data_IF_333613477312
#
_entry.id   IF_333613477312
#
_cell.length_a   1.000
_cell.length_b   1.000
_cell.length_c   1.000
_cell.angle_alpha   90.00
_cell.angle_beta   90.00
_cell.angle_gamma   90.00
#
_symmetry.space_group_name_H-M   'P 1'
#
loop_
_entity.id
_entity.type
_entity.pdbx_description
1 polymer ?
#
# COMPACT_ATOMS: atom_id res chain seq x y z
N UNK A 1 30.93 36.30 48.19
CA UNK A 1 30.66 36.63 47.23
C UNK A 1 30.86 35.78 46.07
N UNK A 2 29.87 34.50 45.97
CA UNK A 2 30.58 34.10 44.50
C UNK A 2 29.02 34.40 43.74
N UNK A 3 30.14 34.24 42.43
CA UNK A 3 29.18 34.97 41.24
C UNK A 3 29.44 33.94 39.98
N UNK A 4 28.35 33.24 40.39
CA UNK A 4 28.33 31.57 39.19
C UNK A 4 27.04 31.83 39.11
N UNK A 5 26.69 32.51 38.05
CA UNK A 5 25.42 32.82 36.65
C UNK A 5 25.98 32.88 35.57
N UNK A 6 26.13 31.87 34.72
CA UNK A 6 26.08 31.70 33.54
C UNK A 6 26.66 30.68 32.65
N UNK A 7 26.45 29.27 33.00
CA UNK A 7 26.69 28.30 32.97
C UNK A 7 25.06 27.32 32.65
N UNK A 8 24.20 27.48 32.84
CA UNK A 8 22.97 26.94 32.86
C UNK A 8 22.11 27.35 31.73
N UNK A 9 22.73 28.62 30.64
CA UNK A 9 21.77 28.40 29.30
C UNK A 9 22.06 27.60 28.46
N UNK A 10 23.21 26.53 28.49
CA UNK A 10 23.68 25.88 27.29
C UNK A 10 23.12 24.46 27.34
N UNK A 11 22.43 24.21 28.35
CA UNK A 11 22.04 22.37 28.31
C UNK A 11 20.73 22.94 28.15
N UNK A 12 20.32 23.72 28.56
CA UNK A 12 18.27 23.53 27.54
C UNK A 12 17.87 24.05 26.09
N UNK A 13 19.35 24.44 25.57
CA UNK A 13 19.32 23.88 24.17
C UNK A 13 19.38 22.87 23.66
N UNK A 14 19.99 22.15 24.03
CA UNK A 14 20.93 20.89 24.23
C UNK A 14 19.91 19.81 24.64
N UNK A 15 19.01 19.91 25.00
CA UNK A 15 18.05 18.86 25.83
C UNK A 15 16.41 18.94 24.56
N UNK A 16 16.35 20.09 24.27
CA UNK A 16 15.40 20.22 23.14
C UNK A 16 15.02 19.47 22.22
N UNK A 17 16.53 19.38 21.35
CA UNK A 17 16.95 18.60 20.50
C UNK A 17 16.56 16.56 20.50
N UNK A 18 17.29 16.23 22.09
CA UNK A 18 17.00 14.61 22.19
C UNK A 18 15.19 14.37 23.12
N UNK A 19 14.35 14.88 22.97
CA UNK A 19 13.31 14.95 23.42
C UNK A 19 12.09 14.36 22.81
N UNK A 20 12.45 14.46 21.10
CA UNK A 20 11.24 13.71 20.50
C UNK A 20 11.76 12.14 19.48
N UNK A 21 12.40 11.48 20.02
CA UNK A 21 12.68 10.14 19.68
C UNK A 21 12.36 9.21 20.39
N UNK A 22 10.83 9.02 21.23
CA UNK A 22 10.34 8.15 22.04
C UNK A 22 9.01 8.29 21.47
N UNK A 23 8.24 8.32 20.57
CA UNK A 23 7.00 8.16 20.11
C UNK A 23 6.97 6.40 20.40
N UNK A 24 6.05 5.49 21.01
CA UNK A 24 6.46 4.80 21.06
C UNK A 24 6.24 3.57 19.73
N UNK A 25 6.67 2.46 20.22
CA UNK A 25 6.69 1.51 18.83
C UNK A 25 5.35 0.83 18.88
N UNK A 26 4.23 1.85 18.62
CA UNK A 26 3.30 1.27 17.66
C UNK A 26 3.45 0.64 16.76
N UNK A 27 2.97 -0.71 16.18
CA UNK A 27 4.19 -0.92 14.69
C UNK A 27 3.10 -0.17 14.25
N UNK A 28 3.22 1.28 13.20
CA UNK A 28 3.29 2.08 12.35
C UNK A 28 3.83 0.76 11.10
N UNK A 29 3.07 0.33 11.00
CA UNK A 29 3.96 -1.13 9.98
C UNK A 29 4.53 -0.25 8.62
N UNK A 30 5.55 -0.55 8.31
CA UNK A 30 6.33 0.65 7.07
C UNK A 30 5.38 0.41 6.16
N UNK A 31 4.06 1.17 5.63
CA UNK A 31 2.88 1.66 4.53
C UNK A 31 3.92 0.99 3.45
N UNK A 32 3.31 0.32 2.36
CA UNK A 32 3.88 0.17 0.97
C UNK A 32 2.63 -0.07 0.39
N UNK A 33 3.17 0.31 -0.32
CA UNK A 33 1.85 1.12 -1.67
C UNK A 33 1.67 0.15 -3.03
N UNK A 34 0.74 -0.51 -3.54
CA UNK A 34 0.44 -1.02 -5.02
C UNK A 34 -0.79 -0.67 -4.83
N UNK A 35 -0.73 -0.50 -6.55
CA UNK A 35 -2.18 -0.10 -7.93
C UNK A 35 -2.29 -1.34 -8.28
N UNK A 36 -3.32 -1.97 -8.20
CA UNK A 36 -3.71 -2.98 -9.09
C UNK A 36 -4.62 -2.57 -10.40
N UNK A 37 -4.30 -2.99 -11.24
CA UNK A 37 -5.62 -2.51 -12.39
C UNK A 37 -5.54 -3.90 -13.33
N UNK A 38 -7.09 -3.73 -13.91
CA UNK A 38 -7.48 -4.80 -14.50
C UNK A 38 -8.78 -3.90 -15.60
N UNK A 39 -8.87 -5.08 -16.32
CA UNK A 39 -10.01 -4.80 -18.27
C UNK A 39 -11.63 -4.98 -17.29
N UNK A 40 -12.41 -4.77 -17.37
CA UNK A 40 -13.53 -4.19 -16.92
C UNK A 40 -14.24 -5.76 -17.67
N UNK A 41 -15.19 -6.98 -17.20
CA UNK A 41 -15.56 -7.72 -18.26
C UNK A 41 -16.65 -7.02 -18.68
N UNK A 42 -16.59 -7.76 -20.24
CA UNK A 42 -18.41 -7.31 -21.18
C UNK A 42 -18.84 -8.02 -21.57
N UNK A 43 -18.67 -9.24 -20.50
CA UNK A 43 -19.79 -10.84 -20.86
C UNK A 43 -19.90 -11.10 -19.30
N UNK A 44 -21.10 -11.67 -18.94
CA UNK A 44 -20.81 -12.61 -18.33
C UNK A 44 -20.33 -13.61 -18.24
N UNK A 45 -19.98 -14.56 -17.16
CA UNK A 45 -19.54 -15.95 -17.26
C UNK A 45 -20.44 -16.89 -18.29
N UNK A 46 -21.26 -16.89 -18.71
CA UNK A 46 -21.55 -17.50 -19.45
C UNK A 46 -21.57 -17.48 -21.08
N UNK A 47 -20.75 -16.50 -21.18
CA UNK A 47 -20.29 -15.32 -22.92
C UNK A 47 -21.81 -14.75 -23.00
N UNK A 48 -22.94 -14.64 -22.42
CA UNK A 48 -23.98 -13.27 -22.48
C UNK A 48 -23.96 -12.08 -21.83
N UNK A 49 -24.98 -11.16 -22.74
CA UNK A 49 -24.68 -9.80 -21.95
C UNK A 49 -24.20 -9.62 -20.70
N UNK A 50 -23.74 -8.68 -20.30
CA UNK A 50 -23.06 -8.45 -19.24
C UNK A 50 -24.39 -7.73 -17.60
N UNK A 51 -24.92 -8.23 -17.20
CA UNK A 51 -25.67 -8.16 -16.65
C UNK A 51 -25.49 -8.20 -14.84
N UNK A 52 -26.16 -7.10 -13.50
CA UNK A 52 -26.16 -7.02 -12.27
C UNK A 52 -24.58 -6.85 -12.26
N UNK A 53 -23.66 -6.51 -12.74
CA UNK A 53 -22.11 -6.17 -12.23
C UNK A 53 -21.94 -5.12 -11.45
N UNK A 54 -21.81 -5.62 -10.17
CA UNK A 54 -22.03 -4.61 -8.86
C UNK A 54 -20.56 -3.83 -8.69
N UNK A 55 -19.40 -4.74 -9.00
CA UNK A 55 -17.99 -4.51 -8.45
C UNK A 55 -17.33 -5.28 -8.20
N UNK A 56 -15.81 -5.37 -7.48
CA UNK A 56 -14.60 -6.27 -7.91
C UNK A 56 -14.67 -6.91 -6.07
N UNK A 57 -14.06 -8.21 -6.25
CA UNK A 57 -12.94 -8.06 -5.17
C UNK A 57 -11.61 -8.64 -5.69
N UNK A 58 -11.04 -7.96 -5.04
CA UNK A 58 -8.90 -8.14 -5.15
C UNK A 58 -8.44 -8.72 -4.09
N UNK A 59 -7.83 -9.80 -4.53
CA UNK A 59 -7.19 -11.21 -3.68
C UNK A 59 -5.88 -10.57 -3.68
N UNK A 60 -5.10 -11.13 -2.52
CA UNK A 60 -3.45 -11.04 -1.98
C UNK A 60 -3.21 -12.32 -1.51
N UNK A 61 -1.74 -12.16 -1.25
CA UNK A 61 -1.33 -13.57 -0.64
C UNK A 61 0.36 -12.94 -0.87
N UNK A 62 0.85 -13.56 -0.44
CA UNK A 62 2.26 -13.12 -0.17
C UNK A 62 3.00 -14.60 -1.03
N UNK A 63 2.49 -15.61 -1.20
CA UNK A 63 2.88 -17.02 -1.76
C UNK A 63 2.23 -17.34 -3.07
N UNK A 64 3.12 -16.96 -4.00
CA UNK A 64 2.72 -17.67 -5.60
C UNK A 64 1.71 -18.64 -5.89
N UNK A 65 1.06 -18.78 -6.91
CA UNK A 65 0.20 -19.44 -7.34
C UNK A 65 -0.72 -20.56 -6.68
N UNK A 66 -1.20 -19.88 -5.12
CA UNK A 66 -2.41 -19.87 -4.38
C UNK A 66 -3.44 -19.75 -5.26
N UNK A 67 -3.53 -19.44 -6.93
CA UNK A 67 -4.72 -19.84 -7.27
C UNK A 67 -4.95 -21.29 -7.89
N UNK A 68 -3.92 -22.07 -8.23
CA UNK A 68 -3.97 -23.42 -8.82
C UNK A 68 -4.33 -24.05 -7.54
N UNK A 69 -4.53 -24.12 -6.19
CA UNK A 69 -5.07 -24.85 -5.48
C UNK A 69 -6.65 -24.18 -5.02
N UNK A 70 -7.08 -23.03 -6.04
CA UNK A 70 -8.29 -22.72 -5.60
C UNK A 70 -9.28 -22.68 -6.99
N UNK A 71 -8.55 -23.20 -8.09
CA UNK A 71 -9.49 -23.16 -9.89
C UNK A 71 -10.11 -22.01 -9.43
N UNK A 72 -10.80 -21.12 -9.04
CA UNK A 72 -11.57 -20.14 -8.62
C UNK A 72 -11.25 -19.12 -7.79
N UNK A 73 -12.27 -17.74 -8.07
CA UNK A 73 -11.77 -17.00 -7.10
C UNK A 73 -14.00 -17.39 -6.17
N UNK A 74 -14.02 -18.19 -5.51
CA UNK A 74 -15.21 -18.67 -4.96
C UNK A 74 -15.11 -18.43 -3.45
N UNK A 75 -16.53 -18.02 -2.86
CA UNK A 75 -16.56 -17.53 -1.43
C UNK A 75 -16.75 -19.21 -0.78
N UNK A 76 -15.75 -19.56 0.02
CA UNK A 76 -15.95 -20.69 0.78
C UNK A 76 -14.29 -21.63 0.42
N UNK A 77 -13.74 -21.40 0.08
CA UNK A 77 -12.15 -21.88 -0.21
C UNK A 77 -11.61 -22.26 1.35
N UNK A 78 -11.17 -23.22 1.51
CA UNK A 78 -10.62 -23.72 2.75
C UNK A 78 -9.06 -22.82 2.96
N UNK A 79 -8.54 -22.88 3.71
CA UNK A 79 -6.91 -22.31 3.85
C UNK A 79 -5.96 -23.50 3.30
N UNK A 80 -5.00 -22.15 2.56
CA UNK A 80 -4.46 -20.69 2.97
C UNK A 80 -5.29 -19.90 2.26
N UNK A 81 -6.12 -18.92 3.36
CA UNK A 81 -7.07 -17.71 3.18
C UNK A 81 -6.21 -16.29 2.46
N UNK A 82 -6.75 -16.72 1.32
CA UNK A 82 -6.34 -15.12 0.32
C UNK A 82 -6.94 -13.60 0.55
N UNK A 83 -5.98 -12.70 1.59
CA UNK A 83 -6.81 -11.69 2.01
C UNK A 83 -7.53 -11.47 1.07
N UNK A 84 -8.69 -10.12 1.14
CA UNK A 84 -9.29 -9.82 -0.15
C UNK A 84 -9.98 -8.07 0.47
N UNK A 85 -10.14 -7.29 -0.52
CA UNK A 85 -10.13 -6.01 -0.58
C UNK A 85 -11.81 -6.34 -1.22
N UNK A 86 -13.09 -5.75 -1.00
CA UNK A 86 -14.37 -5.05 -1.74
C UNK A 86 -14.06 -3.80 -2.58
N UNK A 87 -14.28 -4.11 -3.92
CA UNK A 87 -14.15 -2.48 -4.42
C UNK A 87 -15.32 -2.20 -5.45
N UNK A 88 -16.57 -1.63 -4.46
CA UNK A 88 -17.75 -1.35 -5.12
C UNK A 88 -17.19 -0.80 -6.22
N UNK A 89 -18.68 -0.74 -7.39
CA UNK A 89 -18.98 -0.04 -8.47
C UNK A 89 -18.37 -0.97 -9.47
N UNK A 90 -19.06 -1.27 -10.72
CA UNK A 90 -18.94 -1.72 -11.90
C UNK A 90 -17.93 -1.11 -12.87
N UNK A 91 -17.79 0.11 -13.08
CA UNK A 91 -17.04 1.10 -13.50
C UNK A 91 -15.42 1.13 -13.44
N UNK A 92 -15.34 0.78 -11.71
CA UNK A 92 -13.89 1.09 -11.59
C UNK A 92 -13.19 -0.64 -12.21
N UNK A 93 -11.78 0.14 -12.31
CA UNK A 93 -10.97 -1.28 -12.95
C UNK A 93 -9.75 -0.84 -12.66
N UNK A 94 -9.46 0.17 -11.40
CA UNK A 94 -8.25 -0.40 -10.29
C UNK A 94 -8.45 0.12 -8.94
N UNK A 95 -7.37 -0.50 -7.93
CA UNK A 95 -7.55 -0.03 -7.01
C UNK A 95 -6.19 -0.14 -6.41
N UNK A 96 -5.78 0.77 -5.41
CA UNK A 96 -4.99 1.41 -4.87
C UNK A 96 -4.54 0.66 -3.74
N UNK A 97 -4.18 0.09 -3.01
CA UNK A 97 -3.42 -0.46 -1.61
C UNK A 97 -2.71 1.04 -1.18
N UNK A 98 -3.11 1.25 -0.06
CA UNK A 98 -2.45 2.68 0.16
C UNK A 98 -1.65 2.35 1.68
N UNK A 99 -1.91 1.26 2.68
CA UNK A 99 -0.93 1.25 3.89
C UNK A 99 -1.14 -0.21 4.64
N UNK A 100 -1.74 -0.80 3.59
CA UNK A 100 -2.24 -2.03 4.50
C UNK A 100 -1.63 -3.60 3.63
N UNK A 101 -0.22 -3.22 3.51
CA UNK A 101 0.82 -4.09 2.91
C UNK A 101 2.22 -3.53 3.52
N UNK A 102 2.76 -4.86 3.61
CA UNK A 102 4.34 -4.96 4.19
C UNK A 102 5.20 -4.27 3.45
N UNK A 103 5.88 -3.63 3.61
CA UNK A 103 6.95 -3.48 2.80
C UNK A 103 8.10 -4.54 2.75
N UNK A 104 9.22 -4.76 1.31
CA UNK A 104 9.90 -5.77 1.38
C UNK A 104 9.44 -7.14 1.06
N UNK A 105 7.89 -6.93 1.43
CA UNK A 105 7.03 -8.29 0.24
C UNK A 105 6.88 -8.19 -0.59
N UNK A 106 6.83 -9.22 -1.73
CA UNK A 106 6.66 -9.65 -2.28
C UNK A 106 4.97 -10.24 -2.21
N UNK A 107 4.31 -9.33 -2.89
CA UNK A 107 3.10 -9.39 -2.52
C UNK A 107 2.12 -10.14 -4.52
N UNK A 108 1.45 -10.92 -4.28
CA UNK A 108 0.92 -11.92 -5.72
C UNK A 108 -0.47 -11.20 -5.45
N UNK A 109 -0.93 -10.50 -6.53
CA UNK A 109 -2.81 -10.18 -6.52
C UNK A 109 -3.51 -10.36 -7.58
N UNK A 110 -4.45 -10.84 -7.58
CA UNK A 110 -5.94 -11.36 -8.49
C UNK A 110 -7.23 -10.77 -8.57
N UNK A 111 -7.98 -10.63 -9.80
CA UNK A 111 -9.28 -9.73 -9.52
C UNK A 111 -10.75 -10.43 -9.60
N UNK A 112 -11.53 -10.60 -9.05
CA UNK A 112 -12.78 -11.26 -9.52
C UNK A 112 -13.99 -10.56 -9.85
N UNK A 113 -14.71 -10.32 -10.74
CA UNK A 113 -16.20 -9.45 -10.36
C UNK A 113 -17.37 -10.02 -9.54
N UNK A 114 -18.19 -9.29 -9.29
CA UNK A 114 -19.37 -9.46 -8.58
C UNK A 114 -20.39 -9.03 -9.18
N UNK A 115 -21.90 -9.77 -8.94
CA UNK A 115 -23.27 -9.07 -9.37
C UNK A 115 -23.67 -8.44 -8.07
N UNK A 116 -23.84 -8.61 -7.00
CA UNK A 116 -24.42 -8.37 -5.67
C UNK A 116 -23.32 -7.88 -4.29
N UNK A 117 -23.23 -7.18 -4.02
CA UNK A 117 -22.20 -6.67 -2.64
C UNK A 117 -23.09 -7.80 -1.51
N UNK A 118 -24.39 -8.08 -1.55
CA UNK A 118 -24.92 -8.70 -0.37
C UNK A 118 -25.01 -10.34 -0.25
N UNK A 119 -24.73 -10.44 -1.70
CA UNK A 119 -25.47 -12.17 -1.99
C UNK A 119 -24.03 -12.10 -3.31
N UNK A 120 -22.84 -12.26 -2.64
CA UNK A 120 -22.16 -11.94 -4.60
C UNK A 120 -21.61 -13.53 -5.00
N UNK A 121 -22.32 -13.22 -6.18
CA UNK A 121 -22.02 -13.92 -7.22
C UNK A 121 -20.82 -13.97 -7.54
N UNK A 122 -19.76 -14.41 -7.70
CA UNK A 122 -18.26 -13.90 -8.16
C UNK A 122 -18.03 -14.87 -9.29
N UNK A 123 -17.60 -14.24 -10.51
CA UNK A 123 -16.63 -14.38 -11.60
C UNK A 123 -15.47 -15.39 -11.10
N UNK A 124 -15.47 -16.11 -12.16
CA UNK A 124 -13.70 -16.74 -12.08
C UNK A 124 -12.84 -15.51 -12.27
N UNK A 125 -11.78 -15.60 -11.33
CA UNK A 125 -10.94 -15.18 -11.35
C UNK A 125 -10.36 -14.20 -12.60
N UNK A 126 -9.44 -13.30 -12.86
CA UNK A 126 -9.31 -12.29 -14.17
C UNK A 126 -7.93 -13.78 -14.59
N UNK A 127 -8.31 -13.77 -16.17
CA UNK A 127 -7.65 -14.69 -16.65
C UNK A 127 -6.50 -14.16 -17.79
N UNK A 128 -5.50 -14.49 -18.49
CA UNK A 128 -5.03 -13.88 -19.88
C UNK A 128 -5.81 -14.43 -20.53
N UNK A 129 -5.73 -13.91 -22.36
CA UNK A 129 -6.45 -13.80 -23.40
C UNK A 129 -6.48 -15.32 -23.38
N UNK A 130 -5.64 -16.53 -23.60
CA UNK A 130 -5.82 -17.34 -23.31
C UNK A 130 -6.65 -18.19 -22.29
N UNK A 131 -7.24 -17.68 -21.32
CA UNK A 131 -8.12 -18.54 -20.66
C UNK A 131 -7.68 -18.79 -18.87
N UNK A 132 -5.94 -18.85 -19.44
CA UNK A 132 -5.39 -19.34 -17.95
C UNK A 132 -5.67 -17.90 -16.70
N UNK A 133 -5.96 -18.51 -15.65
CA UNK A 133 -5.85 -17.53 -14.33
C UNK A 133 -4.52 -16.92 -14.03
N UNK A 134 -4.84 -15.56 -14.00
CA UNK A 134 -3.78 -14.40 -14.10
C UNK A 134 -3.58 -13.83 -12.92
N UNK A 135 -2.28 -14.31 -11.79
CA UNK A 135 -1.87 -13.46 -10.92
C UNK A 135 -0.45 -12.78 -11.64
N UNK A 136 -0.69 -11.48 -10.85
CA UNK A 136 0.47 -10.32 -11.07
C UNK A 136 0.52 -10.30 -9.64
N UNK A 137 2.14 -9.86 -9.68
CA UNK A 137 3.48 -9.61 -8.46
C UNK A 137 3.68 -8.40 -8.37
N UNK A 138 4.15 -7.69 -7.28
CA UNK A 138 4.59 -6.47 -6.73
C UNK A 138 5.56 -6.80 -5.84
N UNK A 139 6.88 -6.85 -5.55
CA UNK A 139 7.59 -6.27 -4.62
C UNK A 139 7.04 -5.00 -4.45
N UNK A 140 6.98 -4.88 -2.93
CA UNK A 140 6.70 -3.35 -2.24
C UNK A 140 7.39 -2.45 -1.87
N UNK A 141 8.26 -1.45 -2.31
CA UNK A 141 9.21 -0.63 -1.74
C UNK A 141 8.59 0.38 -0.44
N UNK A 142 9.51 0.54 0.64
CA UNK A 142 8.41 1.44 1.54
C UNK A 142 8.53 2.62 1.54
N UNK A 143 7.33 3.25 1.60
CA UNK A 143 6.61 4.48 0.84
C UNK A 143 7.25 5.87 1.36
N UNK A 144 8.89 5.73 2.32
CA UNK A 144 9.54 6.43 2.23
C UNK A 144 10.48 6.36 0.99
N UNK A 145 10.12 5.51 0.21
CA UNK A 145 11.67 5.60 -1.16
C UNK A 145 11.00 6.21 -1.86
N UNK A 146 10.66 7.57 -2.09
CA UNK A 146 10.16 8.42 -3.34
C UNK A 146 11.06 8.71 -3.85
N UNK A 147 12.51 8.52 -4.42
CA UNK A 147 13.09 8.57 -5.68
C UNK A 147 13.39 7.15 -5.87
N UNK A 148 12.83 6.09 -5.68
CA UNK A 148 12.80 5.05 -6.11
C UNK A 148 14.02 3.84 -6.18
N UNK A 149 15.07 4.36 -5.51
CA UNK A 149 16.48 4.01 -5.32
C UNK A 149 16.36 2.80 -5.00
N UNK A 150 15.63 2.45 -4.45
CA UNK A 150 15.47 1.01 -3.13
C UNK A 150 15.87 1.07 -1.89
N UNK A 151 16.04 1.53 -1.79
CA UNK A 151 17.10 2.64 -0.07
C UNK A 151 15.92 4.07 0.59
N UNK A 152 15.55 3.92 1.68
CA UNK A 152 15.07 5.06 2.05
C UNK A 152 16.27 5.52 3.24
N UNK A 153 17.12 6.60 2.29
CA UNK A 153 18.33 7.15 2.60
C UNK A 153 18.25 8.61 2.72
N UNK A 154 19.05 9.38 2.74
CA UNK A 154 19.48 11.25 2.66
C UNK A 154 18.97 11.47 1.00
N UNK A 155 18.64 10.36 0.09
CA UNK A 155 18.07 11.02 -1.44
C UNK A 155 17.02 11.46 -1.33
N UNK A 156 15.75 10.40 -0.15
CA UNK A 156 14.58 10.73 -0.08
C UNK A 156 14.60 11.91 0.61
N UNK A 157 15.16 12.04 1.97
CA UNK A 157 14.51 13.14 2.35
C UNK A 157 15.18 14.36 1.64
N UNK A 158 16.25 14.52 1.14
CA UNK A 158 16.65 15.47 0.27
C UNK A 158 15.19 15.98 -1.04
N UNK A 159 14.59 15.24 -1.69
CA UNK A 159 13.63 15.42 -2.39
C UNK A 159 12.70 15.72 -1.94
N UNK A 160 12.38 15.35 -0.51
CA UNK A 160 11.05 15.57 -0.03
C UNK A 160 11.45 16.84 0.88
N UNK A 161 12.61 17.75 1.25
CA UNK A 161 13.14 18.98 1.32
C UNK A 161 12.47 19.95 0.16
N UNK A 162 13.19 19.26 -1.04
CA UNK A 162 12.76 20.16 -2.31
C UNK A 162 11.19 20.74 -2.56
N UNK A 163 10.22 19.80 -1.69
CA UNK A 163 8.88 20.10 -1.99
C UNK A 163 8.15 20.33 -1.27
N UNK A 164 8.73 20.54 0.10
CA UNK A 164 7.82 20.69 1.02
C UNK A 164 7.03 21.74 1.39
N UNK A 165 6.04 21.88 1.99
CA UNK A 165 4.68 22.66 1.66
C UNK A 165 4.19 23.01 -0.28
N UNK A 166 4.54 21.89 -0.60
CA UNK A 166 3.72 21.96 -2.05
C UNK A 166 3.39 20.89 -2.57
N UNK A 167 2.13 20.53 -3.03
CA UNK A 167 1.12 19.27 -3.75
C UNK A 167 1.64 18.24 -4.44
N UNK A 168 3.49 18.60 -3.91
CA UNK A 168 4.10 17.12 -4.69
C UNK A 168 3.47 15.48 -4.79
N UNK A 169 2.48 14.95 -5.48
CA UNK A 169 2.14 13.63 -5.56
C UNK A 169 3.37 12.81 -5.36
N UNK A 170 4.51 13.01 -5.50
CA UNK A 170 5.51 11.64 -5.28
C UNK A 170 5.77 11.65 -3.35
N UNK A 171 6.34 13.41 -3.27
CA UNK A 171 6.51 13.34 -1.97
C UNK A 171 5.44 13.27 -1.16
N UNK A 172 4.23 13.15 -1.17
CA UNK A 172 2.74 13.87 -0.26
C UNK A 172 2.59 12.23 0.05
N UNK A 173 3.21 11.15 0.85
CA UNK A 173 3.68 10.14 1.58
C UNK A 173 1.79 10.22 1.67
N UNK A 174 1.33 10.48 2.31
CA UNK A 174 -0.17 9.85 3.56
C UNK A 174 -1.26 10.12 2.18
N UNK A 175 -0.85 11.51 1.00
CA UNK A 175 -1.75 11.54 0.11
C UNK A 175 -2.92 12.16 1.20
N UNK A 176 -2.74 13.41 1.80
CA UNK A 176 -3.40 14.61 2.37
C UNK A 176 -3.63 15.74 1.21
N UNK A 177 -2.76 16.04 0.38
CA UNK A 177 -2.69 16.58 -0.47
C UNK A 177 -1.42 17.91 -0.18
N UNK A 178 -1.00 17.77 0.56
CA UNK A 178 0.35 19.13 0.60
C UNK A 178 1.52 18.07 1.41
N UNK A 179 2.62 17.77 0.95
CA UNK A 179 3.99 17.64 1.44
C UNK A 179 4.35 17.97 2.89
N UNK A 180 4.15 17.50 3.96
CA UNK A 180 4.46 18.37 5.54
C UNK A 180 4.60 17.54 6.15
N UNK A 181 5.12 17.76 7.71
CA UNK A 181 5.48 17.08 8.85
C UNK A 181 5.20 15.53 8.82
N UNK A 182 3.65 15.29 8.81
CA UNK A 182 2.67 13.79 8.66
C UNK A 182 3.56 12.89 7.13
N UNK A 183 4.23 13.32 6.25
CA UNK A 183 5.14 12.37 5.08
C UNK A 183 6.56 12.71 5.82
N UNK A 184 7.31 13.54 6.61
CA UNK A 184 8.78 13.61 6.90
C UNK A 184 8.42 12.41 8.00
N UNK A 185 7.14 12.38 9.26
CA UNK A 185 6.96 11.24 9.57
C UNK A 185 7.14 9.98 9.30
N UNK A 186 6.63 9.60 8.03
CA UNK A 186 6.23 8.40 7.35
C UNK A 186 7.80 8.21 6.82
N UNK A 187 8.78 8.93 6.08
CA UNK A 187 9.77 8.81 5.57
C UNK A 187 10.87 8.37 6.80
N UNK A 188 10.95 9.02 7.76
CA UNK A 188 11.54 8.79 9.47
C UNK A 188 11.54 7.31 9.66
N UNK A 189 10.06 6.82 9.26
CA UNK A 189 9.93 5.40 10.02
C UNK A 189 10.50 4.74 9.05
N UNK A 190 10.53 4.72 7.93
CA UNK A 190 11.11 3.99 7.15
C UNK A 190 12.72 4.02 7.12
N UNK A 191 13.31 5.25 7.21
CA UNK A 191 14.78 5.97 7.05
C UNK A 191 15.67 4.32 7.03
N UNK A 192 17.01 4.01 6.73
CA UNK A 192 18.12 2.94 6.18
C UNK A 192 16.89 1.52 6.22
N UNK A 193 15.76 1.45 6.32
CA UNK A 193 15.15 0.30 5.76
C UNK A 193 15.31 -0.47 4.68
N UNK A 194 15.98 -1.77 4.14
CA UNK A 194 16.37 -2.29 3.25
C UNK A 194 15.55 -2.93 2.71
N UNK A 195 15.50 -2.13 1.31
CA UNK A 195 14.12 -2.54 0.42
C UNK A 195 14.25 -3.96 -0.48
N UNK A 196 15.09 -4.84 0.29
CA UNK A 196 15.39 -6.50 -0.19
C UNK A 196 14.31 -7.26 0.98
#
# INVERSE_FOLDING_TARGET
MLKQKNRFNVFIFSLIASCAFFVGAGNVQAAASAVVSWTPPTTDEGGGALTGLSGYKVYYNTVSTWLNVLGSCSEGLGTPVSTSVDVPGAGVSSYRFSNNLVAGQTYYFTVAAYDNASTPNFSKCATTTVGALKEVSKRLSYSGDINNDWVVNGGDITTMIGVYLTNNATADINKDGVVNGGDVTILAQDYLQPAL
#
